data_IF_928269455757
#
_entry.id   IF_928269455757
#
_cell.length_a   1.000
_cell.length_b   1.000
_cell.length_c   1.000
_cell.angle_alpha   90.00
_cell.angle_beta   90.00
_cell.angle_gamma   90.00
#
_symmetry.space_group_name_H-M   'P 1'
#
loop_
_entity.id
_entity.type
_entity.pdbx_description
1 polymer ?
#
# COMPACT_ATOMS: atom_id res chain seq x y z
N UNK A 1 14.21 -13.98 16.54
CA UNK A 1 14.06 -12.32 16.96
C UNK A 1 12.63 -12.48 15.64
N UNK A 2 12.06 -11.33 15.31
CA UNK A 2 10.38 -11.19 14.24
C UNK A 2 11.04 -11.23 13.03
N UNK A 3 12.46 -11.00 12.53
CA UNK A 3 12.50 -11.13 10.97
C UNK A 3 13.09 -12.96 11.00
N UNK A 4 13.27 -13.62 11.97
CA UNK A 4 13.11 -15.45 11.43
C UNK A 4 12.04 -15.88 11.23
N UNK A 5 11.20 -15.67 12.11
CA UNK A 5 9.93 -15.67 12.17
C UNK A 5 9.41 -15.29 10.55
N UNK A 6 9.18 -13.91 10.12
CA UNK A 6 9.09 -13.18 9.08
C UNK A 6 9.43 -14.70 7.55
N UNK A 7 10.84 -14.68 7.97
CA UNK A 7 11.81 -15.06 6.69
C UNK A 7 11.20 -16.61 6.84
N UNK A 8 10.84 -17.35 7.51
CA UNK A 8 10.34 -18.69 7.57
C UNK A 8 9.12 -19.00 6.93
N UNK A 9 8.57 -17.84 7.40
CA UNK A 9 6.83 -17.84 6.93
C UNK A 9 6.28 -17.43 5.62
N UNK A 10 7.09 -16.09 5.73
CA UNK A 10 6.53 -15.52 3.82
C UNK A 10 7.49 -14.59 3.55
N UNK A 11 9.09 -15.46 3.25
CA UNK A 11 10.05 -14.90 2.56
C UNK A 11 9.91 -13.84 1.09
N UNK A 12 8.86 -14.14 0.57
CA UNK A 12 8.84 -13.38 -0.38
C UNK A 12 8.55 -11.98 -0.35
N UNK A 13 7.92 -12.02 1.03
CA UNK A 13 7.17 -10.56 1.68
C UNK A 13 8.14 -9.49 1.97
N UNK A 14 9.81 -9.73 2.08
CA UNK A 14 10.68 -9.11 2.08
C UNK A 14 11.48 -8.55 1.10
N UNK A 15 10.94 -8.91 -0.02
CA UNK A 15 12.17 -8.99 -1.46
C UNK A 15 12.25 -7.79 -2.31
N UNK A 16 10.59 -7.04 -1.89
CA UNK A 16 10.02 -5.87 -2.79
C UNK A 16 10.64 -4.71 -1.59
N UNK A 17 11.11 -3.82 -2.37
CA UNK A 17 11.80 -2.55 -1.56
C UNK A 17 11.07 -1.53 -0.45
N UNK A 18 11.83 -2.03 0.58
CA UNK A 18 10.97 -1.51 2.15
C UNK A 18 10.05 -1.70 2.56
N UNK A 19 9.99 -3.14 2.48
CA UNK A 19 9.08 -3.86 3.03
C UNK A 19 10.56 -5.13 4.15
N UNK A 20 10.18 -4.22 4.98
CA UNK A 20 11.21 -4.70 6.11
C UNK A 20 10.26 -5.88 7.18
N UNK A 21 11.29 -6.41 7.68
CA UNK A 21 10.70 -7.51 8.83
C UNK A 21 9.16 -7.07 10.02
N UNK A 22 9.37 -5.77 10.20
CA UNK A 22 8.33 -5.20 10.76
C UNK A 22 6.56 -5.19 9.95
N UNK A 23 7.50 -4.62 9.02
CA UNK A 23 6.26 -4.03 7.69
C UNK A 23 5.41 -5.39 7.26
N UNK A 24 6.44 -6.62 7.03
CA UNK A 24 5.82 -7.91 6.42
C UNK A 24 5.06 -8.32 7.83
N UNK A 25 5.47 -8.55 9.06
CA UNK A 25 4.60 -8.80 10.44
C UNK A 25 3.56 -8.07 10.48
N UNK A 26 3.36 -7.01 10.20
CA UNK A 26 1.95 -6.05 10.65
C UNK A 26 1.15 -6.86 9.11
N UNK A 27 2.28 -6.90 8.26
CA UNK A 27 1.08 -7.67 7.43
C UNK A 27 0.49 -9.44 6.97
N UNK A 28 1.10 -10.07 7.94
CA UNK A 28 0.98 -11.57 8.16
C UNK A 28 0.21 -11.62 8.82
N UNK A 29 -0.58 -10.50 10.30
CA UNK A 29 -1.06 -10.24 10.94
C UNK A 29 -2.62 -10.12 10.75
N UNK A 30 -2.43 -9.03 9.58
CA UNK A 30 -3.98 -8.25 9.35
C UNK A 30 -4.55 -9.85 8.87
N UNK A 31 -3.38 -10.35 7.60
CA UNK A 31 -3.54 -11.12 6.79
C UNK A 31 -4.12 -12.73 7.47
N UNK A 32 -3.79 -12.93 8.75
CA UNK A 32 -3.95 -14.48 9.68
C UNK A 32 -5.29 -13.87 10.38
N UNK A 33 -5.52 -12.62 11.00
CA UNK A 33 -6.84 -12.35 11.81
C UNK A 33 -7.87 -12.25 10.39
N UNK A 34 -7.97 -11.84 9.26
CA UNK A 34 -9.20 -11.92 8.54
C UNK A 34 -8.86 -12.91 6.78
N UNK A 35 -8.42 -14.09 7.24
CA UNK A 35 -8.78 -15.67 6.20
C UNK A 35 -9.57 -14.95 5.31
N UNK A 36 -11.08 -15.23 5.97
CA UNK A 36 -12.53 -15.15 5.55
C UNK A 36 -12.47 -13.95 4.38
N UNK A 37 -11.97 -13.09 4.83
CA UNK A 37 -12.42 -11.43 3.76
C UNK A 37 -11.16 -11.22 2.86
N UNK A 38 -10.19 -11.47 3.14
CA UNK A 38 -8.88 -11.48 2.29
C UNK A 38 -8.90 -12.45 0.84
N UNK A 39 -9.82 -12.28 -0.07
CA UNK A 39 -10.04 -13.13 -0.94
C UNK A 39 -9.43 -12.76 -2.22
N UNK A 40 -8.96 -11.92 -2.58
CA UNK A 40 -8.02 -10.88 -3.86
C UNK A 40 -7.31 -9.48 -3.22
N UNK A 41 -6.72 -9.53 -3.99
CA UNK A 41 -5.46 -7.66 -3.28
C UNK A 41 -7.01 -6.36 -3.69
N UNK A 42 -8.11 -6.66 -4.20
CA UNK A 42 -8.83 -5.65 -3.51
C UNK A 42 -9.17 -5.88 -2.78
N UNK A 43 -9.83 -6.69 -1.94
CA UNK A 43 -10.23 -7.27 -0.71
C UNK A 43 -8.95 -6.43 0.21
N UNK A 44 -7.78 -7.08 0.13
CA UNK A 44 -6.88 -6.42 0.97
C UNK A 44 -6.14 -5.10 0.94
N UNK A 45 -6.60 -4.74 -0.32
CA UNK A 45 -6.61 -2.67 -0.39
C UNK A 45 -7.83 -2.41 0.26
N UNK A 46 -8.93 -2.65 0.06
CA UNK A 46 -9.96 -2.36 1.04
C UNK A 46 -10.12 -2.62 2.70
N UNK A 47 -9.30 -3.71 2.95
CA UNK A 47 -9.44 -3.83 4.27
C UNK A 47 -7.98 -3.02 5.03
N UNK A 48 -6.95 -3.04 4.28
CA UNK A 48 -6.46 -1.56 4.48
C UNK A 48 -6.27 0.46 4.28
N UNK A 49 -7.23 -0.14 3.45
CA UNK A 49 -8.15 1.58 3.62
C UNK A 49 -7.38 1.99 2.54
N UNK A 50 -6.89 1.64 1.72
CA UNK A 50 -6.26 2.03 0.27
C UNK A 50 -6.87 1.44 -0.87
N UNK A 51 -8.48 1.35 -1.02
CA UNK A 51 -9.46 1.11 -1.71
C UNK A 51 -9.36 2.42 -2.38
N UNK A 52 -9.49 2.94 -4.17
CA UNK A 52 -9.55 3.95 -4.33
C UNK A 52 -11.23 4.36 -4.32
N UNK A 53 -11.53 4.73 -3.53
CA UNK A 53 -12.95 5.66 -3.13
C UNK A 53 -13.37 6.73 -4.10
N UNK A 54 -14.87 6.73 -4.82
CA UNK A 54 -14.64 8.04 -5.74
C UNK A 54 -15.33 9.16 -4.55
N UNK A 55 -15.09 10.87 -4.77
CA UNK A 55 -15.65 11.46 -3.94
C UNK A 55 -16.87 11.82 -4.38
N UNK A 56 -17.37 11.20 -5.35
CA UNK A 56 -19.16 11.62 -5.70
C UNK A 56 -19.46 10.32 -6.59
N UNK A 57 -20.65 10.43 -6.85
CA UNK A 57 -21.29 9.31 -7.70
C UNK A 57 -21.73 9.63 -8.91
N UNK A 58 -21.20 11.03 -9.47
CA UNK A 58 -21.61 11.51 -10.89
C UNK A 58 -20.28 11.55 -11.79
N UNK A 59 -20.31 12.03 -12.89
CA UNK A 59 -19.32 12.32 -13.65
C UNK A 59 -18.34 12.39 -12.70
N UNK A 60 -17.37 11.60 -12.31
CA UNK A 60 -15.89 11.35 -11.78
C UNK A 60 -14.93 12.98 -12.12
N UNK A 61 -14.57 13.83 -11.21
CA UNK A 61 -13.45 14.69 -11.20
C UNK A 61 -12.30 14.16 -11.14
N UNK A 62 -12.01 12.98 -11.40
CA UNK A 62 -10.57 12.02 -11.13
C UNK A 62 -10.43 11.77 -9.93
N UNK A 63 -11.21 12.80 -8.81
CA UNK A 63 -10.92 12.76 -7.28
C UNK A 63 -11.16 11.30 -6.24
N UNK A 64 -10.49 11.03 -5.58
CA UNK A 64 -10.31 9.95 -4.87
C UNK A 64 -10.69 10.26 -2.93
N UNK A 65 -11.40 10.00 -2.25
CA UNK A 65 -11.13 10.22 -0.81
C UNK A 65 -10.53 8.73 -0.13
N UNK A 66 -10.69 8.93 0.77
CA UNK A 66 -9.66 8.55 1.88
C UNK A 66 -10.67 7.29 2.22
N UNK A 67 -10.82 6.25 2.23
CA UNK A 67 -11.13 4.65 3.05
C UNK A 67 -11.03 5.22 5.00
N UNK A 68 -11.97 5.50 5.65
CA UNK A 68 -11.52 5.64 7.15
C UNK A 68 -11.81 4.07 7.50
N UNK A 69 -12.65 3.45 7.22
CA UNK A 69 -13.02 2.05 7.63
C UNK A 69 -11.94 0.55 7.69
N UNK A 70 -10.67 0.95 6.86
CA UNK A 70 -9.35 0.03 7.18
C UNK A 70 -8.92 0.11 7.74
N UNK A 71 -8.13 -0.56 7.97
CA UNK A 71 -6.60 -1.21 9.09
C UNK A 71 -6.02 0.19 9.36
N UNK A 72 -5.81 1.03 9.94
CA UNK A 72 -4.53 2.46 10.48
C UNK A 72 -3.40 1.36 10.40
N UNK A 73 -3.10 0.83 11.02
CA UNK A 73 -1.59 0.60 11.30
C UNK A 73 -1.43 0.34 10.02
N UNK A 74 -1.66 -1.14 9.42
CA UNK A 74 -0.95 -1.27 7.71
C UNK A 74 -1.74 -0.40 7.04
N UNK A 75 -2.68 0.73 6.80
CA UNK A 75 -2.37 1.72 5.90
C UNK A 75 -1.12 2.34 6.26
N UNK A 76 -0.82 3.07 7.53
CA UNK A 76 0.41 3.50 7.91
C UNK A 76 1.83 3.27 7.53
N UNK A 77 2.30 1.85 8.02
CA UNK A 77 3.26 0.88 7.73
C UNK A 77 3.43 1.06 6.14
N UNK A 78 2.12 0.89 5.32
CA UNK A 78 2.32 0.72 3.69
C UNK A 78 2.55 2.48 3.07
N UNK A 79 2.25 3.10 3.54
CA UNK A 79 2.74 4.76 3.72
C UNK A 79 4.20 4.49 3.99
N UNK A 80 4.85 4.44 4.81
CA UNK A 80 6.12 4.40 5.20
C UNK A 80 6.87 3.40 4.12
N UNK A 81 6.73 3.06 3.93
CA UNK A 81 7.08 1.85 2.81
C UNK A 81 7.09 2.97 0.92
N UNK A 82 5.54 3.32 0.87
CA UNK A 82 6.17 4.35 0.03
C UNK A 82 7.12 5.69 -0.32
N UNK A 83 6.84 5.72 1.04
CA UNK A 83 7.15 7.16 1.54
C UNK A 83 9.52 7.00 1.49
N UNK A 84 9.63 5.67 1.76
CA UNK A 84 11.10 5.33 1.80
C UNK A 84 11.06 5.56 0.22
N UNK A 85 10.53 4.40 -0.63
CA UNK A 85 10.87 4.19 -2.01
C UNK A 85 10.52 5.88 -2.81
N UNK A 86 10.10 6.83 -2.24
CA UNK A 86 9.97 7.95 -3.16
C UNK A 86 11.68 8.96 -2.98
N UNK A 87 12.65 8.06 -1.66
CA UNK A 87 13.74 8.60 -1.67
C UNK A 87 14.50 7.94 -2.42
N UNK A 88 14.86 6.66 -2.49
CA UNK A 88 15.65 5.29 -2.75
C UNK A 88 15.29 4.40 -3.39
N UNK A 89 13.94 4.26 -4.54
CA UNK A 89 13.58 3.49 -5.03
C UNK A 89 13.81 3.87 -6.70
N UNK A 90 14.56 3.40 -7.10
CA UNK A 90 14.24 4.35 -8.71
C UNK A 90 12.93 4.21 -9.37
N UNK A 91 12.78 3.11 -9.88
CA UNK A 91 11.54 2.68 -10.34
C UNK A 91 10.10 3.90 -9.73
N UNK A 92 10.14 4.39 -8.34
CA UNK A 92 8.87 4.83 -7.49
C UNK A 92 9.62 6.13 -7.43
N UNK A 93 11.06 7.10 -8.15
CA UNK A 93 11.36 8.17 -7.99
C UNK A 93 10.70 8.67 -9.55
N UNK A 94 10.69 7.39 -10.44
CA UNK A 94 10.47 8.12 -12.13
C UNK A 94 9.27 8.12 -12.41
N UNK A 95 8.18 7.24 -11.45
CA UNK A 95 6.93 7.39 -11.80
C UNK A 95 6.62 8.52 -10.79
N UNK A 96 6.60 9.15 -9.91
CA UNK A 96 6.58 10.41 -9.16
C UNK A 96 7.03 11.68 -9.63
N UNK A 97 8.48 11.63 -10.52
CA UNK A 97 8.47 12.59 -11.37
C UNK A 97 7.67 12.82 -12.84
N UNK A 98 7.29 11.80 -13.57
CA UNK A 98 6.54 11.09 -14.69
C UNK A 98 5.13 12.32 -13.95
N UNK A 99 4.24 11.14 -12.72
CA UNK A 99 2.97 11.97 -12.50
C UNK A 99 2.84 13.60 -12.28
N UNK A 100 4.29 13.77 -11.88
CA UNK A 100 4.30 15.12 -11.12
C UNK A 100 4.38 16.23 -12.63
N UNK A 101 4.93 16.00 -13.33
CA UNK A 101 4.57 16.53 -14.99
C UNK A 101 3.09 16.29 -15.34
N UNK A 102 2.35 15.39 -15.19
CA UNK A 102 0.83 15.36 -15.69
C UNK A 102 0.08 16.13 -14.62
N UNK A 103 0.63 17.03 -13.65
CA UNK A 103 -0.26 17.45 -12.90
C UNK A 103 -0.69 17.07 -12.18
N UNK A 104 -0.57 15.55 -11.44
CA UNK A 104 -1.11 15.07 -10.21
C UNK A 104 -0.38 15.53 -8.97
N UNK A 105 -1.80 15.61 -8.20
CA UNK A 105 -1.09 16.08 -6.93
C UNK A 105 -0.36 15.34 -5.84
N UNK A 106 0.89 15.15 -5.54
CA UNK A 106 1.71 14.83 -4.73
C UNK A 106 0.82 13.70 -3.25
N UNK A 107 -0.68 14.32 -3.30
CA UNK A 107 -1.14 13.07 -2.61
C UNK A 107 -2.04 12.02 -3.42
N UNK A 108 -2.24 12.14 -4.51
CA UNK A 108 -3.01 11.54 -5.29
C UNK A 108 -2.03 10.29 -5.70
N UNK A 109 -0.66 10.87 -6.06
CA UNK A 109 0.37 10.25 -6.39
C UNK A 109 0.74 8.80 -5.37
N UNK A 110 0.68 9.06 -4.35
CA UNK A 110 0.79 8.51 -2.51
C UNK A 110 -0.41 7.59 -2.49
N UNK A 111 -1.29 7.54 -3.32
CA UNK A 111 -2.25 6.64 -2.81
C UNK A 111 -2.41 5.75 -4.34
N UNK A 112 -1.83 5.94 -5.21
CA UNK A 112 -1.25 5.08 -6.77
C UNK A 112 -0.12 4.42 -5.85
N UNK A 113 1.15 4.55 -5.16
CA UNK A 113 1.81 4.26 -4.96
C UNK A 113 1.35 3.03 -3.46
N UNK A 114 0.89 3.61 -3.02
CA UNK A 114 0.14 2.63 -1.95
C UNK A 114 -0.70 1.16 -2.44
N UNK A 115 -1.63 1.86 -3.18
CA UNK A 115 -2.20 0.42 -4.15
C UNK A 115 -0.80 0.01 -4.82
N UNK A 116 -0.24 0.37 -5.51
CA UNK A 116 1.15 -0.70 -5.80
C UNK A 116 1.69 -1.16 -5.20
N UNK A 117 1.87 -0.87 -4.10
CA UNK A 117 2.61 -1.64 -2.96
C UNK A 117 1.55 -3.15 -2.58
N UNK A 118 0.35 -2.83 -2.46
CA UNK A 118 -0.40 -3.73 -2.30
C UNK A 118 -0.66 -4.81 -3.22
N UNK A 119 -0.32 -4.26 -4.34
CA UNK A 119 -0.26 -5.74 -5.32
C UNK A 119 1.01 -6.36 -5.48
N UNK A 120 2.10 -5.63 -4.44
CA UNK A 120 3.42 -6.70 -4.69
C UNK A 120 2.98 -7.42 -3.32
N UNK A 121 2.05 -7.58 -2.43
CA UNK A 121 1.74 -8.32 -0.86
C UNK A 121 0.81 -9.37 -1.36
#
# INVERSE_FOLDING_TARGET
MIEDLVTQTAPQLIEPFGIGADTAAEILIVAGDNPERIKSEAAFAKLAGISPIPTSSGMTSGKHRTDHGGHRQLNATIYRVVIGRMRFHEPTIAYVTRRTAQSKSKRDIIRCLKRYVIREV
#
